data_IF_138456997173
#
_entry.id   IF_138456997173
#
_cell.length_a   1.000
_cell.length_b   1.000
_cell.length_c   1.000
_cell.angle_alpha   90.00
_cell.angle_beta   90.00
_cell.angle_gamma   90.00
#
_symmetry.space_group_name_H-M   'P 1'
#
loop_
_entity.id
_entity.type
_entity.pdbx_description
1 polymer ?
#
# COMPACT_ATOMS: atom_id res chain seq x y z
N UNK A 1 1.22 -4.64 4.25
CA UNK A 1 0.40 -4.52 2.48
C UNK A 1 0.80 -4.90 1.30
N UNK A 2 0.76 -5.88 0.97
CA UNK A 2 1.26 -7.22 0.71
C UNK A 2 0.35 -7.07 -1.12
N UNK A 3 0.90 -6.63 -1.64
CA UNK A 3 0.34 -6.44 -3.27
C UNK A 3 0.35 -8.39 -3.83
N UNK A 4 1.68 -8.60 -3.52
CA UNK A 4 1.73 -10.23 -3.90
C UNK A 4 0.74 -11.29 -3.30
N UNK A 5 -0.07 -10.95 -2.31
CA UNK A 5 -0.92 -11.85 -1.62
C UNK A 5 -1.97 -11.38 -2.57
N UNK A 6 -2.14 -10.43 -2.46
CA UNK A 6 -3.51 -9.99 -3.60
C UNK A 6 -3.38 -10.60 -4.97
N UNK A 7 -2.65 -10.49 -5.32
CA UNK A 7 -2.03 -11.51 -6.87
C UNK A 7 -2.51 -12.91 -6.61
N UNK A 8 -2.79 -13.45 -5.10
CA UNK A 8 -3.07 -14.65 -4.90
C UNK A 8 -4.80 -15.21 -5.38
N UNK A 9 -5.35 -14.12 -5.69
CA UNK A 9 -7.21 -13.76 -5.76
C UNK A 9 -7.32 -13.70 -7.37
N UNK A 10 -7.47 -14.31 -8.18
CA UNK A 10 -8.12 -14.36 -9.27
C UNK A 10 -8.87 -13.41 -9.63
N UNK A 11 -10.20 -13.53 -8.65
CA UNK A 11 -11.34 -12.48 -8.81
C UNK A 11 -11.16 -10.99 -9.06
N UNK A 12 -9.98 -10.79 -8.58
CA UNK A 12 -9.98 -9.33 -7.74
C UNK A 12 -8.90 -8.52 -8.69
N UNK A 13 -9.32 -7.56 -9.54
CA UNK A 13 -8.59 -6.79 -10.27
C UNK A 13 -7.92 -6.06 -10.27
N UNK A 14 -7.00 -5.49 -10.89
CA UNK A 14 -6.07 -4.14 -10.33
C UNK A 14 -6.18 -3.45 -9.76
N UNK A 15 -7.32 -2.80 -10.15
CA UNK A 15 -8.29 -1.02 -9.77
C UNK A 15 -8.94 -1.81 -8.44
N UNK A 16 -9.46 -2.73 -7.71
CA UNK A 16 -9.74 -3.02 -6.68
C UNK A 16 -8.49 -3.60 -6.26
N UNK A 17 -7.69 -4.33 -6.72
CA UNK A 17 -6.07 -4.47 -5.31
C UNK A 17 -6.03 -2.99 -5.29
N UNK A 18 -5.53 -2.25 -6.19
CA UNK A 18 -5.03 -1.11 -5.85
C UNK A 18 -6.15 -0.12 -4.74
N UNK A 19 -7.48 0.07 -4.38
CA UNK A 19 -8.22 0.87 -4.08
C UNK A 19 -8.45 -0.05 -2.36
N UNK A 20 -8.04 -0.89 -2.64
CA UNK A 20 -7.87 -1.68 -0.80
C UNK A 20 -6.41 -1.43 -0.41
N UNK A 21 -5.34 -1.00 -1.09
CA UNK A 21 -4.09 -1.05 -0.67
C UNK A 21 -4.41 0.47 0.19
N UNK A 22 -4.55 1.41 -0.98
CA UNK A 22 -4.80 2.94 -0.54
C UNK A 22 -5.63 3.31 0.10
N UNK A 23 -6.62 2.41 0.47
CA UNK A 23 -7.86 2.38 1.94
C UNK A 23 -6.65 1.97 3.09
N UNK A 24 -5.86 1.05 3.59
CA UNK A 24 -4.67 0.49 4.23
C UNK A 24 -3.94 1.45 4.12
N UNK A 25 -3.44 2.05 3.51
CA UNK A 25 -2.39 3.41 3.56
C UNK A 25 -2.78 4.26 4.09
N UNK A 26 -4.26 4.72 4.25
CA UNK A 26 -4.81 5.80 4.77
C UNK A 26 -5.05 5.61 5.82
N UNK A 27 -5.26 4.24 6.63
CA UNK A 27 -5.41 4.04 7.96
C UNK A 27 -4.15 3.98 8.73
N UNK A 28 -3.09 3.05 8.05
CA UNK A 28 -2.16 3.11 8.44
C UNK A 28 -1.20 4.27 9.20
N UNK A 29 -1.78 5.60 8.52
CA UNK A 29 -1.43 6.80 9.46
C UNK A 29 -1.63 7.09 11.17
N UNK A 30 -3.14 5.96 11.70
CA UNK A 30 -3.09 6.66 12.90
C UNK A 30 -2.29 5.40 13.75
N UNK A 31 -1.93 4.23 13.25
CA UNK A 31 -1.35 2.93 13.82
C UNK A 31 0.08 2.87 13.35
N UNK A 32 0.45 3.97 12.96
CA UNK A 32 2.16 3.68 12.77
C UNK A 32 3.05 3.45 13.33
N UNK A 33 3.59 1.82 13.39
CA UNK A 33 4.99 1.27 14.01
C UNK A 33 5.64 1.61 13.21
N UNK A 34 7.03 0.77 13.48
CA UNK A 34 8.53 0.57 12.76
C UNK A 34 8.08 -0.62 11.37
N UNK A 35 7.18 -1.74 12.38
CA UNK A 35 7.41 -2.60 11.20
C UNK A 35 6.24 -1.77 9.84
N UNK A 36 5.21 -1.11 10.23
CA UNK A 36 4.76 -0.31 9.27
C UNK A 36 5.31 0.57 8.22
N UNK A 37 5.93 1.33 9.04
CA UNK A 37 7.23 2.32 8.53
C UNK A 37 7.76 1.33 7.85
N UNK A 38 8.42 0.66 7.44
CA UNK A 38 9.09 -0.50 6.74
C UNK A 38 8.42 -0.96 5.63
N UNK A 39 6.97 -1.06 5.78
CA UNK A 39 6.35 -1.87 4.48
C UNK A 39 5.71 -0.26 3.96
N UNK A 40 5.74 0.98 4.24
CA UNK A 40 5.54 1.90 3.56
C UNK A 40 6.39 2.39 3.10
N UNK A 41 8.03 2.28 3.23
CA UNK A 41 8.69 2.69 2.53
C UNK A 41 8.91 2.13 1.43
N UNK A 42 8.93 0.25 1.41
CA UNK A 42 8.89 -0.53 0.23
C UNK A 42 8.12 0.12 -0.60
N UNK A 43 6.59 0.52 -0.46
CA UNK A 43 5.56 0.41 -1.31
C UNK A 43 5.75 1.81 -1.90
N UNK A 44 6.60 3.08 -1.47
CA UNK A 44 6.83 4.17 -1.57
C UNK A 44 8.61 4.18 -3.12
N UNK A 45 8.71 3.31 -2.79
CA UNK A 45 9.80 2.96 -3.75
C UNK A 45 9.64 2.36 -4.81
N UNK A 46 9.04 0.85 -4.72
CA UNK A 46 8.78 -0.25 -5.46
C UNK A 46 7.41 -0.75 -5.66
N UNK A 47 6.57 -0.14 -5.35
CA UNK A 47 5.19 -0.76 -5.96
C UNK A 47 4.89 0.05 -7.39
N UNK A 48 4.21 -1.26 -8.03
CA UNK A 48 4.07 -0.55 -9.57
C UNK A 48 2.81 0.62 -9.72
N UNK A 49 2.06 0.79 -8.86
CA UNK A 49 1.30 1.66 -8.77
C UNK A 49 1.76 3.11 -8.15
N UNK A 50 1.49 4.17 -9.38
CA UNK A 50 2.17 5.51 -9.02
C UNK A 50 1.40 6.05 -7.94
N UNK A 51 0.36 6.02 -7.89
CA UNK A 51 -0.63 6.70 -6.80
C UNK A 51 -0.52 6.11 -5.56
N UNK A 52 -0.54 4.48 -5.69
CA UNK A 52 0.34 3.96 -4.57
C UNK A 52 1.37 4.44 -3.73
N UNK A 53 2.56 4.28 -4.95
CA UNK A 53 3.49 5.64 -4.37
C UNK A 53 3.90 6.75 -3.72
N UNK A 54 2.46 7.13 -4.30
CA UNK A 54 2.01 8.54 -3.75
C UNK A 54 1.81 8.75 -2.27
N UNK A 55 0.68 7.79 -2.36
CA UNK A 55 0.33 7.97 -0.89
C UNK A 55 1.00 7.34 0.27
N UNK A 56 1.63 6.62 0.09
CA UNK A 56 2.78 6.26 1.00
C UNK A 56 3.70 6.83 1.29
N UNK A 57 4.13 7.88 0.11
CA UNK A 57 4.98 9.52 0.79
C UNK A 57 4.48 10.33 1.12
N UNK A 58 3.27 10.17 1.66
CA UNK A 58 2.42 11.20 2.26
C UNK A 58 1.99 10.75 3.08
N UNK A 59 2.21 9.21 3.60
CA UNK A 59 1.50 8.51 5.23
C UNK A 59 3.21 9.15 5.92
N UNK A 60 3.98 8.67 5.05
CA UNK A 60 5.58 8.75 6.01
C UNK A 60 5.90 10.19 5.96
N UNK A 61 5.63 11.18 5.60
CA UNK A 61 5.43 12.76 5.90
C UNK A 61 4.56 13.28 7.40
#
# INVERSE_FOLDING_TARGET
MDRKYLDSFPNIDAVEQNQAILAAIRVSRNILNDELRQVLMDMMENDLNMKVRQAARNTLK
#
